data_IF_198814514838
#
_entry.id   IF_198814514838
#
_cell.length_a   1.000
_cell.length_b   1.000
_cell.length_c   1.000
_cell.angle_alpha   90.00
_cell.angle_beta   90.00
_cell.angle_gamma   90.00
#
_symmetry.space_group_name_H-M   'P 1'
#
loop_
_entity.id
_entity.type
_entity.pdbx_description
1 polymer ?
#
# COMPACT_ATOMS: atom_id res chain seq x y z
N UNK A 1 3.70 19.94 1.14
CA UNK A 1 3.48 19.14 0.04
C UNK A 1 1.68 17.96 0.29
N UNK A 2 1.41 17.80 1.31
CA UNK A 2 0.10 16.92 1.63
C UNK A 2 -1.24 18.16 0.90
N UNK A 3 -1.29 19.22 1.24
CA UNK A 3 -1.80 20.10 1.40
C UNK A 3 -2.07 20.96 -0.39
N UNK A 4 -0.81 20.63 -1.14
CA UNK A 4 -0.89 20.80 -2.63
C UNK A 4 -1.24 19.69 -3.73
N UNK A 5 -1.11 18.43 -3.02
CA UNK A 5 -1.72 17.15 -3.27
C UNK A 5 -3.21 17.43 -3.21
N UNK A 6 -4.19 18.08 -2.34
CA UNK A 6 -5.43 17.50 -2.31
C UNK A 6 -6.34 18.95 -2.77
N UNK A 7 -5.32 20.40 -3.11
CA UNK A 7 -5.71 21.02 -3.84
C UNK A 7 -5.60 20.94 -5.20
N UNK A 8 -4.76 20.09 -5.48
CA UNK A 8 -5.28 19.20 -6.97
C UNK A 8 -5.79 18.22 -6.88
N UNK A 9 -6.50 17.41 -6.38
CA UNK A 9 -7.28 16.56 -6.01
C UNK A 9 -9.04 17.24 -6.74
N UNK A 10 -9.01 18.41 -5.43
CA UNK A 10 -10.29 18.94 -5.75
C UNK A 10 -10.36 19.56 -7.47
N UNK A 11 -9.08 19.73 -7.45
CA UNK A 11 -9.10 20.79 -8.89
C UNK A 11 -9.94 19.59 -10.12
N UNK A 12 -9.07 18.07 -10.14
CA UNK A 12 -9.87 16.79 -10.65
C UNK A 12 -11.00 17.09 -10.70
N UNK A 13 -12.01 16.91 -9.53
CA UNK A 13 -12.92 16.49 -8.92
C UNK A 13 -13.35 17.41 -9.47
N UNK A 14 -13.38 18.76 -9.80
CA UNK A 14 -14.64 20.00 -10.35
C UNK A 14 -14.58 19.89 -11.66
N UNK A 15 -13.17 19.60 -12.28
CA UNK A 15 -13.17 19.24 -13.98
C UNK A 15 -14.33 18.04 -14.17
N UNK A 16 -14.46 16.84 -13.35
CA UNK A 16 -15.65 15.37 -13.40
C UNK A 16 -16.88 16.12 -12.66
N UNK A 17 -17.06 16.98 -12.48
CA UNK A 17 -18.68 17.26 -11.59
C UNK A 17 -18.73 18.49 -13.39
N UNK A 18 -17.98 19.17 -13.35
CA UNK A 18 -18.34 20.08 -15.45
C UNK A 18 -18.97 19.02 -16.07
N UNK A 19 -18.05 17.95 -16.76
CA UNK A 19 -18.31 16.71 -17.47
C UNK A 19 -19.51 15.99 -17.22
N UNK A 20 -19.80 16.14 -15.83
CA UNK A 20 -21.08 14.97 -15.33
C UNK A 20 -22.65 15.82 -15.35
N UNK A 21 -22.52 17.27 -15.29
CA UNK A 21 -23.42 17.99 -15.42
C UNK A 21 -23.59 18.21 -17.09
N UNK A 22 -22.80 18.41 -18.09
CA UNK A 22 -23.44 18.33 -19.30
C UNK A 22 -23.81 17.11 -19.48
N UNK A 23 -23.39 16.34 -18.91
CA UNK A 23 -23.85 14.46 -19.63
C UNK A 23 -25.23 13.90 -18.77
N UNK A 24 -25.61 14.98 -17.70
CA UNK A 24 -26.87 14.84 -17.15
C UNK A 24 -27.66 15.72 -17.59
N UNK A 25 -27.68 16.67 -18.56
CA UNK A 25 -28.07 17.88 -19.23
C UNK A 25 -28.72 17.34 -20.48
N UNK A 26 -27.67 16.34 -21.04
CA UNK A 26 -27.80 16.08 -22.52
C UNK A 26 -28.54 14.61 -22.53
N UNK A 27 -28.66 13.74 -21.05
CA UNK A 27 -29.33 12.39 -20.59
C UNK A 27 -30.82 12.80 -20.54
N UNK A 28 -30.83 13.94 -19.62
CA UNK A 28 -32.28 14.12 -19.34
C UNK A 28 -33.14 15.03 -20.67
N UNK A 29 -32.79 15.91 -21.66
CA UNK A 29 -33.21 16.10 -22.69
C UNK A 29 -33.52 14.89 -23.60
N UNK A 30 -32.89 13.63 -23.45
CA UNK A 30 -32.92 12.83 -24.75
C UNK A 30 -34.22 11.79 -24.03
N UNK A 31 -34.60 11.86 -22.56
CA UNK A 31 -35.11 11.07 -21.36
C UNK A 31 -36.43 11.94 -21.84
N UNK A 32 -36.80 12.54 -21.83
CA UNK A 32 -37.70 13.45 -22.28
C UNK A 32 -37.97 13.79 -24.05
N UNK A 33 -37.45 13.26 -24.64
CA UNK A 33 -37.93 12.98 -25.91
C UNK A 33 -38.09 11.15 -26.10
N UNK A 34 -38.57 10.34 -24.58
CA UNK A 34 -38.76 8.82 -25.06
C UNK A 34 -37.93 8.12 -24.86
N UNK A 35 -36.68 8.44 -24.91
CA UNK A 35 -35.14 7.52 -24.63
C UNK A 35 -35.15 7.12 -23.60
N UNK A 36 -35.68 5.71 -23.18
CA UNK A 36 -35.79 4.82 -21.99
C UNK A 36 -34.26 4.76 -21.56
N UNK A 37 -33.45 4.54 -22.26
CA UNK A 37 -31.88 4.36 -22.29
C UNK A 37 -31.37 5.23 -21.47
N UNK A 38 -31.17 6.49 -21.69
CA UNK A 38 -31.47 7.80 -21.37
C UNK A 38 -32.28 8.48 -19.96
N UNK A 39 -32.57 7.90 -19.85
CA UNK A 39 -33.71 7.96 -18.58
C UNK A 39 -33.47 7.08 -17.46
N UNK A 40 -32.51 5.56 -17.39
CA UNK A 40 -32.23 4.80 -16.63
C UNK A 40 -30.93 5.38 -16.40
N UNK A 41 -29.73 5.74 -17.21
CA UNK A 41 -28.93 6.54 -17.15
C UNK A 41 -28.56 7.84 -16.20
N UNK A 42 -29.71 8.55 -16.43
CA UNK A 42 -29.58 10.07 -16.13
C UNK A 42 -29.52 9.59 -14.57
N UNK A 43 -30.50 8.55 -13.92
CA UNK A 43 -30.47 8.21 -12.52
C UNK A 43 -29.08 8.23 -11.36
N UNK A 44 -28.62 7.28 -12.61
CA UNK A 44 -26.44 6.74 -12.47
C UNK A 44 -25.98 8.14 -12.54
N UNK A 45 -26.01 8.69 -13.30
CA UNK A 45 -24.92 10.28 -13.81
C UNK A 45 -25.25 10.76 -12.49
N UNK A 46 -26.72 11.68 -12.24
CA UNK A 46 -27.11 12.66 -11.29
C UNK A 46 -26.42 12.18 -9.85
N UNK A 47 -26.94 10.65 -9.84
CA UNK A 47 -26.14 10.12 -8.21
C UNK A 47 -24.40 10.31 -8.53
N UNK A 48 -24.31 9.63 -8.90
CA UNK A 48 -22.60 10.22 -9.87
C UNK A 48 -22.26 11.98 -9.14
N UNK A 49 -23.07 12.73 -9.68
CA UNK A 49 -22.65 13.92 -9.68
C UNK A 49 -22.59 14.46 -8.13
N UNK A 50 -23.61 14.03 -7.14
CA UNK A 50 -24.01 14.41 -6.45
C UNK A 50 -22.96 13.87 -4.95
N UNK A 51 -22.64 12.44 -5.19
CA UNK A 51 -21.39 12.27 -4.62
C UNK A 51 -20.27 12.96 -4.39
N UNK A 52 -20.11 13.19 -6.22
CA UNK A 52 -18.65 14.15 -6.37
C UNK A 52 -18.97 15.26 -5.73
N UNK A 53 -19.78 15.67 -5.77
CA UNK A 53 -20.10 17.20 -4.94
C UNK A 53 -19.91 17.30 -3.71
N UNK A 54 -20.52 15.90 -2.91
CA UNK A 54 -20.43 15.83 -1.48
C UNK A 54 -19.21 15.43 -1.06
N UNK A 55 -18.32 14.70 -1.82
CA UNK A 55 -16.73 14.67 -2.07
C UNK A 55 -15.52 15.62 -1.94
N UNK A 56 -16.17 16.72 -2.78
CA UNK A 56 -15.68 17.77 -2.80
C UNK A 56 -15.74 18.41 -1.13
N UNK A 57 -17.02 18.53 -0.94
CA UNK A 57 -17.36 19.35 -0.09
C UNK A 57 -16.70 18.82 1.34
N UNK A 58 -16.69 17.57 1.54
CA UNK A 58 -15.94 16.92 2.44
C UNK A 58 -14.04 17.25 2.58
N UNK A 59 -13.71 16.92 1.42
CA UNK A 59 -11.96 17.50 1.14
C UNK A 59 -11.72 18.74 1.33
N UNK A 60 -13.06 19.54 1.21
CA UNK A 60 -12.65 21.20 1.61
C UNK A 60 -12.54 21.39 3.12
N UNK A 61 -13.95 20.65 3.70
CA UNK A 61 -13.60 20.47 5.17
C UNK A 61 -12.90 20.10 5.91
N UNK A 62 -12.05 18.73 5.38
CA UNK A 62 -10.79 18.33 5.50
C UNK A 62 -9.20 19.42 5.60
N UNK A 63 -9.69 19.79 4.01
CA UNK A 63 -8.19 20.91 3.84
C UNK A 63 -8.82 22.29 5.03
N UNK A 64 -9.60 22.44 5.39
CA UNK A 64 -9.84 23.51 6.10
C UNK A 64 -9.30 23.46 8.00
N UNK A 65 -9.38 22.06 7.91
CA UNK A 65 -8.79 21.29 9.21
C UNK A 65 -7.85 21.37 9.29
N UNK A 66 -6.73 20.74 8.26
CA UNK A 66 -5.22 20.53 8.18
C UNK A 66 -5.06 21.96 7.99
N UNK A 67 -5.64 23.45 7.43
CA UNK A 67 -5.08 24.41 6.94
C UNK A 67 -5.25 25.25 8.57
N UNK A 68 -6.20 24.60 9.43
CA UNK A 68 -5.84 25.68 10.90
C UNK A 68 -5.00 24.86 11.95
N UNK A 69 -5.25 23.27 11.99
CA UNK A 69 -4.70 22.61 12.91
C UNK A 69 -3.45 21.86 12.61
N UNK A 70 -2.83 22.23 11.34
CA UNK A 70 -1.47 22.06 11.14
C UNK A 70 -1.00 22.78 9.65
N UNK A 71 -1.09 23.71 10.05
CA UNK A 71 -0.04 24.93 9.01
C UNK A 71 1.05 25.14 9.77
N UNK A 72 0.99 25.15 11.39
CA UNK A 72 2.45 25.63 11.81
C UNK A 72 3.28 24.28 12.12
N UNK A 73 4.98 24.26 11.54
CA UNK A 73 5.31 23.37 11.85
C UNK A 73 5.80 22.27 13.05
N UNK A 74 5.17 23.03 14.17
CA UNK A 74 5.37 22.00 15.44
C UNK A 74 4.35 21.20 15.64
N UNK A 75 2.97 21.49 14.92
CA UNK A 75 1.74 20.53 14.53
C UNK A 75 1.72 19.27 13.82
N UNK A 76 2.88 19.77 12.95
CA UNK A 76 2.99 18.34 12.05
C UNK A 76 4.24 17.25 12.45
N UNK A 77 4.81 17.62 13.65
CA UNK A 77 5.81 17.21 14.63
C UNK A 77 4.72 15.48 14.38
N UNK A 78 5.02 14.43 14.39
CA UNK A 78 4.30 13.22 14.46
C UNK A 78 4.38 11.76 14.89
N UNK A 79 6.06 12.06 15.52
CA UNK A 79 7.29 11.72 16.54
C UNK A 79 8.49 11.64 16.13
N UNK A 80 9.08 11.09 17.15
CA UNK A 80 10.85 11.17 16.51
C UNK A 80 11.27 9.53 16.59
N UNK A 81 12.31 9.76 15.88
CA UNK A 81 13.17 8.65 15.79
C UNK A 81 13.96 8.49 17.23
N UNK A 82 13.75 6.97 17.53
CA UNK A 82 14.62 6.60 19.09
C UNK A 82 15.22 5.69 18.98
N UNK A 83 15.32 4.98 17.64
CA UNK A 83 16.60 4.11 17.41
C UNK A 83 16.78 4.01 15.43
N UNK A 84 17.92 3.81 15.27
CA UNK A 84 18.07 3.44 13.86
C UNK A 84 19.57 3.04 14.06
N UNK A 85 20.13 1.79 13.94
CA UNK A 85 21.18 1.04 14.06
C UNK A 85 22.00 1.65 12.62
N UNK A 86 23.21 1.76 12.62
CA UNK A 86 23.59 1.41 11.12
C UNK A 86 23.45 0.38 10.27
N UNK A 87 23.07 0.68 8.88
CA UNK A 87 22.71 0.07 7.78
C UNK A 87 24.09 -1.05 7.60
N UNK A 88 23.71 -2.27 7.72
CA UNK A 88 24.48 -3.15 6.73
C UNK A 88 23.94 -4.85 6.44
N UNK A 89 24.45 -5.19 6.00
CA UNK A 89 24.28 -6.36 5.31
C UNK A 89 25.46 -7.67 5.88
N UNK A 90 24.84 -9.01 5.23
CA UNK A 90 25.97 -10.20 5.59
C UNK A 90 25.63 -10.31 7.09
N UNK A 91 24.62 -9.84 7.86
CA UNK A 91 24.33 -10.13 9.62
C UNK A 91 23.95 -11.66 9.73
N UNK A 92 25.24 -12.56 10.19
CA UNK A 92 25.26 -13.67 10.34
C UNK A 92 23.91 -13.75 11.36
N UNK A 93 22.91 -15.09 11.55
CA UNK A 93 23.65 -15.83 10.71
C UNK A 93 23.05 -15.71 9.05
N UNK A 94 21.76 -15.02 8.99
CA UNK A 94 21.37 -15.44 8.07
C UNK A 94 21.78 -14.63 6.70
N UNK A 95 21.94 -13.70 6.91
CA UNK A 95 22.87 -12.31 5.54
C UNK A 95 21.77 -11.49 5.46
N UNK A 96 21.05 -11.26 6.09
CA UNK A 96 19.79 -10.31 5.53
C UNK A 96 20.20 -8.54 5.75
N UNK A 97 19.67 -7.81 5.39
CA UNK A 97 20.02 -6.56 5.31
C UNK A 97 19.30 -5.86 6.31
N UNK A 98 20.41 -4.93 7.72
CA UNK A 98 19.77 -4.55 8.62
C UNK A 98 19.15 -2.99 8.06
N UNK A 99 18.22 -2.71 7.83
CA UNK A 99 17.91 -1.45 7.43
C UNK A 99 17.19 -0.88 8.22
N UNK A 100 16.48 -0.41 9.35
CA UNK A 100 15.25 -0.12 10.09
C UNK A 100 15.16 0.90 11.04
N UNK A 101 14.46 1.76 11.02
CA UNK A 101 14.14 2.97 12.06
C UNK A 101 12.96 2.55 12.89
N UNK A 102 13.20 2.79 14.08
CA UNK A 102 12.10 3.00 15.42
C UNK A 102 11.50 4.48 15.58
N UNK A 103 10.12 4.56 15.15
CA UNK A 103 10.09 5.87 15.75
C UNK A 103 9.21 6.40 16.70
N UNK A 104 9.19 6.24 17.75
CA UNK A 104 7.90 6.81 19.17
C UNK A 104 7.15 8.03 18.53
N UNK A 105 5.75 7.59 18.22
CA UNK A 105 5.03 8.20 17.44
C UNK A 105 4.05 9.26 18.97
N UNK A 106 3.66 10.10 18.25
CA UNK A 106 2.93 10.90 19.03
C UNK A 106 1.06 10.22 19.64
N UNK A 107 1.00 10.02 20.74
CA UNK A 107 0.28 9.29 21.22
C UNK A 107 -1.29 9.51 21.11
N UNK A 108 -1.77 11.13 21.18
CA UNK A 108 -2.50 12.22 20.94
C UNK A 108 -2.86 11.82 19.67
N UNK A 109 -1.87 12.22 18.75
CA UNK A 109 -2.24 12.55 16.99
C UNK A 109 -2.54 11.22 16.90
N UNK A 110 -1.79 10.28 16.93
CA UNK A 110 -2.43 8.67 16.50
C UNK A 110 -3.59 7.78 17.36
N UNK A 111 -3.38 7.84 18.52
CA UNK A 111 -4.42 6.86 19.46
C UNK A 111 -5.98 6.93 18.56
N UNK A 112 -6.71 8.11 18.08
CA UNK A 112 -8.04 8.16 18.03
C UNK A 112 -8.39 7.88 16.81
N UNK A 113 -7.27 7.30 15.95
CA UNK A 113 -7.74 6.90 14.29
C UNK A 113 -6.53 6.07 14.39
N UNK A 114 -6.25 5.33 15.37
CA UNK A 114 -4.87 4.25 15.05
C UNK A 114 -5.99 3.25 14.88
N UNK A 115 -6.33 1.63 13.66
CA UNK A 115 -6.56 0.85 13.34
C UNK A 115 -5.89 -0.51 13.38
N UNK A 116 -4.57 -0.44 14.21
CA UNK A 116 -3.87 -1.58 14.33
C UNK A 116 -2.94 -1.21 12.92
N UNK A 117 -2.08 -2.22 12.74
CA UNK A 117 -0.78 -2.22 12.17
C UNK A 117 -1.96 -2.51 10.57
N UNK A 118 -1.81 -1.69 9.43
CA UNK A 118 -2.84 -1.84 8.25
C UNK A 118 -2.01 -1.48 7.24
N UNK A 119 -2.67 -1.83 5.97
CA UNK A 119 -2.21 -1.26 4.97
C UNK A 119 -3.81 -0.27 4.10
N UNK A 120 -3.66 0.55 3.58
CA UNK A 120 -5.07 1.26 2.49
C UNK A 120 -4.53 0.88 1.74
N UNK A 121 -5.63 -0.45 0.78
CA UNK A 121 -5.72 -0.99 -0.50
C UNK A 121 -5.96 0.32 -1.70
N UNK A 122 -5.93 1.57 -1.01
CA UNK A 122 -6.88 2.77 -2.15
C UNK A 122 -7.24 2.06 -3.47
N UNK A 123 -7.48 2.98 -4.34
CA UNK A 123 -8.63 3.32 -4.95
C UNK A 123 -8.15 3.08 -6.57
N UNK A 124 -6.21 3.04 -6.44
CA UNK A 124 -5.75 2.81 -7.61
C UNK A 124 -6.42 1.20 -8.76
N UNK A 125 -6.59 0.58 -7.82
CA UNK A 125 -7.04 -0.89 -8.25
C UNK A 125 -9.26 -0.84 -7.67
N UNK A 126 -9.78 -1.45 -8.81
CA UNK A 126 -10.62 -1.64 -8.63
C UNK A 126 -11.04 -3.14 -7.78
N UNK A 127 -11.60 -3.47 -6.77
CA UNK A 127 -11.72 -4.23 -5.64
C UNK A 127 -11.57 -5.73 -6.76
N UNK A 128 -12.49 -5.94 -7.11
CA UNK A 128 -12.53 -7.37 -8.04
C UNK A 128 -10.77 -7.88 -8.92
N UNK A 129 -11.03 -6.20 -9.37
CA UNK A 129 -9.61 -6.67 -10.36
C UNK A 129 -8.61 -7.15 -8.93
N UNK A 130 -8.54 -6.47 -8.09
CA UNK A 130 -7.29 -6.55 -6.97
C UNK A 130 -7.40 -7.85 -6.52
N UNK A 131 -8.59 -8.75 -6.52
CA UNK A 131 -9.00 -9.77 -5.82
C UNK A 131 -8.38 -11.18 -7.17
N UNK A 132 -8.46 -10.55 -7.87
CA UNK A 132 -8.07 -11.52 -9.67
C UNK A 132 -7.02 -11.24 -9.85
N UNK A 133 -6.42 -10.29 -9.47
CA UNK A 133 -4.61 -10.28 -8.91
C UNK A 133 -4.37 -11.39 -8.14
N UNK A 134 -4.99 -11.57 -7.15
CA UNK A 134 -4.13 -12.31 -5.92
C UNK A 134 -4.48 -13.57 -6.06
N UNK A 135 -5.82 -13.88 -7.18
CA UNK A 135 -6.35 -15.16 -6.73
C UNK A 135 -6.98 -15.17 -8.69
N UNK A 136 -5.70 -15.63 -9.37
CA UNK A 136 -6.02 -15.37 -11.23
C UNK A 136 -6.97 -16.26 -11.77
N UNK A 137 -7.22 -17.67 -11.43
CA UNK A 137 -7.86 -18.42 -11.64
C UNK A 137 -9.31 -18.21 -11.75
N UNK A 138 -9.80 -18.39 -13.10
CA UNK A 138 -11.25 -18.34 -13.42
C UNK A 138 -12.05 -19.62 -12.96
N UNK A 139 -11.85 -20.42 -12.77
CA UNK A 139 -12.31 -21.46 -12.41
C UNK A 139 -12.53 -21.93 -11.04
N UNK A 140 -12.00 -20.86 -9.73
CA UNK A 140 -12.12 -21.26 -8.72
C UNK A 140 -12.17 -19.83 -7.90
N UNK A 141 -13.30 -19.35 -6.93
CA UNK A 141 -13.35 -18.33 -6.76
C UNK A 141 -12.32 -18.24 -5.94
N UNK A 142 -11.97 -16.61 -5.48
CA UNK A 142 -11.16 -16.19 -5.06
C UNK A 142 -11.23 -16.38 -3.26
N UNK A 143 -10.14 -16.36 -2.44
CA UNK A 143 -9.93 -16.41 -0.76
C UNK A 143 -9.63 -15.17 -0.62
N UNK A 144 -9.22 -14.49 -1.39
CA UNK A 144 -8.76 -12.59 -0.28
C UNK A 144 -10.08 -12.18 0.33
N UNK A 145 -10.32 -12.18 1.02
CA UNK A 145 -11.45 -11.34 2.00
C UNK A 145 -11.03 -9.89 1.40
N UNK A 146 -11.20 -9.44 0.83
CA UNK A 146 -11.17 -7.55 0.28
C UNK A 146 -11.77 -6.87 1.55
N UNK A 147 -11.35 -5.46 2.60
CA UNK A 147 -11.89 -5.42 3.58
C UNK A 147 -12.75 -4.07 2.55
N UNK A 148 -13.84 -4.29 3.04
CA UNK A 148 -15.34 -2.97 2.86
C UNK A 148 -14.40 -1.40 2.85
N UNK A 149 -13.94 -1.12 3.75
CA UNK A 149 -13.10 -0.12 4.09
C UNK A 149 -11.68 0.13 3.49
N UNK A 150 -11.30 -1.08 2.58
CA UNK A 150 -9.84 -0.93 2.02
C UNK A 150 -8.42 -1.06 3.12
N UNK A 151 -9.08 -0.74 4.33
CA UNK A 151 -7.95 -0.91 5.51
C UNK A 151 -7.77 -2.57 5.50
N UNK A 152 -6.64 -2.75 5.58
CA UNK A 152 -6.18 -4.54 5.36
C UNK A 152 -5.07 -4.71 6.65
N UNK A 153 -6.09 -4.84 7.53
CA UNK A 153 -4.89 -5.70 8.69
C UNK A 153 -3.92 -6.78 8.87
N UNK A 154 -2.87 -6.58 9.43
CA UNK A 154 -2.07 -7.24 9.53
C UNK A 154 -1.86 -8.29 10.81
N UNK A 155 -2.19 -9.45 10.78
CA UNK A 155 -1.90 -10.13 11.63
C UNK A 155 -1.18 -11.01 12.33
N UNK A 156 -0.26 -11.78 11.19
CA UNK A 156 0.89 -12.42 11.36
C UNK A 156 2.09 -12.07 10.58
N UNK A 157 3.28 -11.90 11.14
CA UNK A 157 4.61 -12.36 10.38
C UNK A 157 5.02 -13.79 9.89
N UNK A 158 4.84 -13.76 7.95
CA UNK A 158 5.48 -14.43 7.45
C UNK A 158 6.74 -15.38 7.90
N UNK A 159 6.80 -16.34 8.27
CA UNK A 159 8.04 -17.01 8.76
C UNK A 159 9.13 -16.98 6.97
N UNK A 160 10.56 -16.67 7.36
CA UNK A 160 11.10 -16.20 6.24
C UNK A 160 11.25 -17.92 5.70
N UNK A 161 11.66 -19.24 6.63
CA UNK A 161 11.53 -20.12 5.48
C UNK A 161 10.11 -20.59 4.57
N UNK A 162 8.65 -20.02 4.56
CA UNK A 162 7.97 -19.90 3.80
C UNK A 162 7.74 -18.74 2.93
N UNK A 163 8.88 -17.45 2.80
CA UNK A 163 9.05 -17.20 1.12
C UNK A 163 8.81 -17.47 0.06
N UNK A 164 9.26 -18.76 0.50
CA UNK A 164 9.11 -19.75 -0.87
C UNK A 164 8.20 -20.61 -1.38
N UNK A 165 7.09 -21.21 -0.66
CA UNK A 165 5.75 -21.55 -0.27
C UNK A 165 4.84 -20.89 -1.27
N UNK A 166 4.42 -21.27 -2.08
CA UNK A 166 3.45 -20.63 -2.78
C UNK A 166 2.43 -20.13 -2.12
N UNK A 167 1.34 -19.45 -2.42
CA UNK A 167 0.08 -19.37 -1.48
C UNK A 167 -1.20 -19.36 -3.04
N UNK A 168 -0.77 -19.57 -3.82
CA UNK A 168 -2.13 -19.64 -4.66
C UNK A 168 -0.97 -19.94 -6.45
N UNK A 169 -1.85 -20.06 -7.39
CA UNK A 169 -1.41 -20.41 -8.38
C UNK A 169 -1.71 -18.89 -9.67
N UNK A 170 -1.03 -19.24 -10.34
CA UNK A 170 -1.06 -18.13 -11.85
C UNK A 170 -2.32 -18.58 -12.44
N UNK A 171 -2.37 -17.90 -13.21
CA UNK A 171 -3.64 -18.02 -14.49
C UNK A 171 -2.88 -19.55 -15.50
N UNK A 172 -2.27 -20.03 -15.32
CA UNK A 172 -1.49 -21.20 -16.07
C UNK A 172 -1.86 -22.59 -14.69
N UNK A 173 -2.06 -22.38 -13.51
CA UNK A 173 -1.70 -23.52 -12.34
C UNK A 173 -0.92 -23.00 -11.74
N UNK A 174 0.26 -22.33 -12.21
CA UNK A 174 1.66 -22.65 -11.72
C UNK A 174 1.66 -22.26 -10.14
N UNK A 175 1.60 -22.86 -9.31
CA UNK A 175 2.68 -22.40 -8.25
C UNK A 175 2.97 -20.99 -7.78
N UNK A 176 2.64 -20.07 -7.30
CA UNK A 176 2.89 -18.56 -6.89
C UNK A 176 2.52 -17.92 -5.78
N UNK A 177 3.60 -17.56 -5.10
CA UNK A 177 3.56 -16.66 -3.97
C UNK A 177 3.49 -15.17 -4.67
N UNK A 178 1.67 -14.55 -4.45
CA UNK A 178 1.69 -13.23 -4.51
C UNK A 178 1.78 -12.25 -3.32
N UNK A 179 2.46 -11.34 -3.73
CA UNK A 179 2.69 -10.38 -2.55
C UNK A 179 1.76 -8.93 -3.43
N UNK A 180 1.53 -7.80 -2.07
CA UNK A 180 1.31 -6.90 -2.48
C UNK A 180 1.70 -5.45 -1.43
N UNK A 181 1.49 -4.33 -1.95
CA UNK A 181 2.50 -3.47 -0.60
C UNK A 181 1.72 -2.22 -1.54
N UNK A 182 1.38 -1.01 -0.64
CA UNK A 182 1.39 0.48 -0.84
C UNK A 182 2.48 1.36 -0.39
N UNK A 183 3.05 1.42 -1.42
CA UNK A 183 4.13 2.66 -1.48
C UNK A 183 3.92 4.07 -2.08
N UNK A 184 5.03 4.74 -1.35
CA UNK A 184 4.91 6.35 -2.29
C UNK A 184 4.33 6.69 -3.44
N UNK A 185 5.62 5.81 -4.49
CA UNK A 185 5.63 6.63 -5.37
C UNK A 185 4.53 5.66 -6.27
N UNK A 186 4.63 4.30 -6.08
CA UNK A 186 4.02 3.20 -6.85
C UNK A 186 2.42 2.88 -6.37
N UNK A 187 2.45 3.64 -5.20
CA UNK A 187 0.85 3.46 -4.59
C UNK A 187 0.78 2.41 -4.48
N UNK A 188 -0.81 1.22 -4.76
CA UNK A 188 -0.63 -0.05 -4.91
C UNK A 188 -0.30 -0.69 -5.68
N UNK A 189 -0.14 -2.12 -5.52
CA UNK A 189 1.04 -2.71 -7.06
C UNK A 189 0.61 -4.23 -6.10
N UNK A 190 0.45 -5.12 -6.97
CA UNK A 190 0.71 -6.63 -6.84
C UNK A 190 2.21 -7.18 -7.41
N UNK A 191 2.97 -8.47 -7.05
CA UNK A 191 3.34 -8.77 -7.35
C UNK A 191 3.95 -10.30 -6.84
N UNK A 192 5.26 -10.91 -7.75
CA UNK A 192 5.39 -12.29 -6.83
C UNK A 192 6.49 -12.22 -6.99
N UNK A 193 6.84 -13.64 -5.50
CA UNK A 193 7.85 -13.95 -4.75
C UNK A 193 8.38 -14.74 -5.71
N UNK A 194 10.03 -15.05 -5.58
CA UNK A 194 10.54 -15.84 -5.69
C UNK A 194 10.36 -16.72 -6.05
N UNK A 195 10.23 -17.87 -5.33
CA UNK A 195 10.98 -18.87 -4.37
C UNK A 195 11.80 -19.48 -4.21
N UNK A 196 13.02 -18.28 -4.48
CA UNK A 196 14.12 -18.21 -3.92
C UNK A 196 14.56 -16.70 -3.23
N UNK A 197 15.54 -16.83 -2.31
CA UNK A 197 16.15 -15.52 -1.55
C UNK A 197 17.15 -15.15 -2.75
N UNK A 198 17.45 -13.84 -2.76
CA UNK A 198 18.44 -13.59 -3.93
C UNK A 198 19.41 -12.58 -2.89
N UNK A 199 20.34 -13.10 -3.22
CA UNK A 199 21.65 -12.64 -3.02
C UNK A 199 22.49 -11.25 -3.50
N UNK A 200 21.98 -10.24 -3.17
CA UNK A 200 22.46 -8.75 -4.06
C UNK A 200 23.55 -8.21 -3.41
N UNK A 201 24.42 -7.12 -4.14
CA UNK A 201 24.95 -6.76 -3.53
C UNK A 201 24.78 -5.22 -3.90
N UNK A 202 25.22 -4.60 -2.06
CA UNK A 202 24.50 -2.95 -2.35
C UNK A 202 25.81 -2.40 -2.47
N UNK A 203 25.31 -1.29 -2.72
CA UNK A 203 26.50 -0.09 -2.63
C UNK A 203 25.87 1.10 -2.03
N UNK A 204 26.89 1.24 -0.85
CA UNK A 204 26.57 2.59 -0.28
C UNK A 204 27.66 3.06 0.08
N UNK A 205 27.33 4.52 0.97
CA UNK A 205 28.55 5.89 1.68
C UNK A 205 29.37 4.88 2.18
N UNK A 206 29.53 3.78 3.05
CA UNK A 206 30.03 2.72 3.72
C UNK A 206 30.89 1.05 2.78
N UNK A 207 30.64 1.72 1.90
CA UNK A 207 30.64 0.69 1.23
C UNK A 207 30.31 -0.26 0.16
N UNK A 208 30.75 -1.58 0.13
CA UNK A 208 29.77 -2.29 -0.68
C UNK A 208 29.95 -3.87 0.34
N UNK A 209 28.40 -4.10 0.30
CA UNK A 209 28.27 -5.42 1.05
C UNK A 209 26.83 -6.36 0.72
N UNK A 210 27.07 -7.85 0.25
CA UNK A 210 26.13 -8.53 0.18
C UNK A 210 24.49 -8.54 1.09
N UNK A 211 24.06 -9.13 0.58
CA UNK A 211 22.76 -9.40 1.54
C UNK A 211 21.97 -10.25 0.52
N UNK A 212 21.59 -11.41 1.82
CA UNK A 212 20.30 -12.54 1.02
C UNK A 212 18.98 -11.56 1.77
N UNK A 213 18.44 -11.55 0.43
CA UNK A 213 16.86 -10.41 0.50
C UNK A 213 15.52 -11.29 0.23
N UNK A 214 14.39 -11.09 0.34
CA UNK A 214 13.00 -11.65 -0.08
C UNK A 214 12.86 -10.69 -1.98
N UNK A 215 13.39 -11.38 -2.69
CA UNK A 215 12.81 -10.55 -4.13
C UNK A 215 11.62 -10.74 -4.62
N UNK A 216 11.13 -9.68 -4.79
CA UNK A 216 9.74 -9.69 -5.87
C UNK A 216 10.05 -8.93 -7.05
N UNK A 217 9.35 -10.19 -7.93
CA UNK A 217 8.91 -9.39 -9.39
C UNK A 217 7.88 -8.81 -9.84
N UNK A 218 7.53 -7.98 -10.57
CA UNK A 218 6.10 -7.28 -11.07
C UNK A 218 5.26 -8.33 -11.27
N UNK A 219 4.16 -7.92 -11.48
CA UNK A 219 2.89 -9.55 -11.59
C UNK A 219 3.06 -9.65 -13.20
N UNK A 220 3.67 -9.66 -13.88
CA UNK A 220 3.86 -10.02 -15.58
C UNK A 220 4.85 -8.82 -16.08
N UNK A 221 5.25 -9.69 -17.56
CA UNK A 221 5.69 -8.74 -18.24
C UNK A 221 5.39 -7.63 -18.46
N UNK A 222 3.95 -7.29 -18.52
CA UNK A 222 3.16 -6.12 -19.06
C UNK A 222 2.50 -4.71 -18.02
N UNK A 223 3.05 -5.50 -16.96
CA UNK A 223 2.33 -4.92 -15.33
C UNK A 223 3.91 -3.49 -15.09
N UNK A 224 3.20 -2.66 -14.69
CA UNK A 224 3.98 -1.82 -14.08
C UNK A 224 4.59 -2.13 -12.99
N UNK A 225 6.09 -1.67 -12.78
CA UNK A 225 7.29 -2.52 -11.50
C UNK A 225 6.26 -2.05 -10.24
N UNK A 226 6.87 -3.69 -9.65
CA UNK A 226 6.42 -3.57 -8.36
C UNK A 226 6.52 -2.45 -7.71
N UNK A 227 7.64 -1.83 -7.61
CA UNK A 227 8.62 -0.38 -6.93
C UNK A 227 9.27 0.69 -7.48
N UNK A 228 9.20 1.73 -6.97
CA UNK A 228 10.21 2.76 -7.82
C UNK A 228 11.22 3.46 -6.65
N UNK A 229 11.75 4.24 -6.78
CA UNK A 229 12.40 5.39 -5.38
C UNK A 229 11.45 6.19 -4.73
N UNK A 230 11.67 5.91 -3.77
CA UNK A 230 10.93 6.90 -2.60
C UNK A 230 9.72 5.71 -2.12
N UNK A 231 9.51 4.56 -2.70
CA UNK A 231 8.94 3.31 -1.59
C UNK A 231 9.37 2.80 -0.55
N UNK A 232 11.17 2.66 -0.48
CA UNK A 232 11.53 1.79 0.53
C UNK A 232 10.72 2.20 1.64
N UNK A 233 11.00 1.28 2.86
CA UNK A 233 10.08 0.91 4.31
C UNK A 233 9.12 0.59 3.96
N UNK A 234 7.83 1.14 2.93
CA UNK A 234 7.10 -0.63 2.57
C UNK A 234 7.06 -1.65 2.98
N UNK A 235 6.02 -1.64 3.89
CA UNK A 235 5.41 -3.25 4.07
C UNK A 235 5.03 -4.14 2.65
N UNK A 236 5.60 -5.27 2.58
CA UNK A 236 5.10 -6.14 1.77
C UNK A 236 4.57 -7.62 2.56
N UNK A 237 3.00 -7.21 1.76
CA UNK A 237 1.81 -8.21 2.76
C UNK A 237 1.76 -9.34 1.48
N UNK A 238 0.85 -10.70 2.32
CA UNK A 238 0.35 -11.56 1.22
C UNK A 238 -0.60 -11.45 1.67
N UNK A 239 -1.49 -12.25 1.00
CA UNK A 239 -3.30 -12.94 0.87
C UNK A 239 -3.40 -13.02 2.39
N UNK A 240 -2.74 -13.41 3.55
CA UNK A 240 -3.54 -14.26 4.15
C UNK A 240 -3.10 -12.94 5.84
N UNK A 241 -3.09 -11.78 5.47
CA UNK A 241 -2.79 -11.15 6.80
C UNK A 241 -1.27 -11.06 6.90
N UNK A 242 -0.25 -11.73 6.66
CA UNK A 242 0.87 -12.07 6.80
C UNK A 242 2.07 -10.89 6.15
N UNK A 243 2.58 -9.93 7.03
CA UNK A 243 3.51 -9.39 7.16
C UNK A 243 4.68 -10.06 6.13
N UNK A 244 5.64 -10.22 5.06
CA UNK A 244 5.94 -10.73 4.66
C UNK A 244 7.53 -10.11 4.98
N UNK A 245 7.48 -8.90 4.32
CA UNK A 245 9.14 -8.48 4.52
C UNK A 245 8.54 -6.58 4.54
N UNK A 246 10.06 -6.34 5.00
CA UNK A 246 10.08 -4.58 4.84
C UNK A 246 10.55 -4.30 3.29
N UNK A 247 9.80 -3.61 2.14
CA UNK A 247 10.81 -3.32 1.09
C UNK A 247 11.94 -2.29 1.33
N UNK A 248 12.97 -2.67 1.18
CA UNK A 248 14.36 -1.50 1.29
C UNK A 248 15.50 -1.41 -0.07
N UNK A 249 15.14 -2.18 -1.37
CA UNK A 249 15.50 -1.61 -2.38
C UNK A 249 14.74 -2.19 -3.93
N UNK A 250 15.30 -1.69 -4.78
CA UNK A 250 15.19 -2.22 -5.91
C UNK A 250 16.03 -1.99 -7.04
N UNK A 251 16.46 -3.09 -7.84
CA UNK A 251 17.33 -3.07 -8.98
C UNK A 251 16.88 -3.20 -10.58
N UNK A 252 17.15 -2.19 -11.39
CA UNK A 252 16.58 -2.07 -12.38
C UNK A 252 17.30 -1.23 -13.65
N UNK A 253 17.32 -1.13 -14.74
CA UNK A 253 17.71 -0.33 -15.45
C UNK A 253 17.54 0.89 -15.59
N UNK A 254 16.38 1.55 -14.70
CA UNK A 254 16.15 2.58 -14.65
C UNK A 254 15.60 2.94 -13.36
N UNK A 255 14.92 4.24 -13.02
CA UNK A 255 14.46 4.10 -11.70
C UNK A 255 12.45 3.69 -11.81
N UNK A 256 12.72 2.44 -12.45
CA UNK A 256 12.25 1.56 -12.30
C UNK A 256 12.47 0.40 -11.75
N UNK A 257 12.67 -0.54 -10.70
CA UNK A 257 12.62 -2.29 -9.93
C UNK A 257 12.13 -3.09 -11.18
N UNK A 258 13.17 -4.13 -11.79
CA UNK A 258 13.07 -5.20 -12.15
C UNK A 258 12.17 -6.20 -11.10
N UNK A 259 13.17 -6.05 -10.59
CA UNK A 259 13.32 -6.84 -9.18
C UNK A 259 13.39 -6.02 -7.63
N UNK A 260 12.33 -5.97 -6.80
CA UNK A 260 12.13 -5.52 -5.62
C UNK A 260 12.82 -6.47 -4.79
N UNK A 261 13.63 -5.84 -3.46
CA UNK A 261 13.99 -6.55 -2.32
C UNK A 261 13.80 -6.23 -1.06
N UNK A 262 13.32 -6.91 -0.69
CA UNK A 262 12.76 -6.97 0.96
C UNK A 262 13.13 -7.44 2.15
N UNK A 263 13.64 -7.07 3.31
CA UNK A 263 14.43 -7.27 4.34
C UNK A 263 13.10 -7.79 5.11
N UNK A 264 13.35 -9.75 5.00
CA UNK A 264 12.01 -10.35 5.49
C UNK A 264 11.99 -10.08 7.36
N UNK A 265 10.68 -10.17 7.57
CA UNK A 265 9.92 -9.36 8.24
C UNK A 265 10.29 -9.99 9.89
N UNK A 266 10.08 -11.61 9.26
CA UNK A 266 10.33 -12.94 11.08
C UNK A 266 12.02 -12.31 11.62
N UNK A 267 13.07 -11.96 10.76
CA UNK A 267 14.38 -11.81 10.96
C UNK A 267 14.33 -10.34 11.87
N UNK A 268 13.70 -9.39 10.58
CA UNK A 268 13.57 -7.99 11.37
C UNK A 268 12.98 -7.55 12.57
N UNK A 269 12.05 -8.22 12.88
CA UNK A 269 11.20 -8.03 14.28
C UNK A 269 11.90 -8.95 15.63
N UNK A 270 12.07 -10.14 14.82
CA UNK A 270 12.39 -11.68 16.35
C UNK A 270 14.07 -11.22 16.36
N UNK A 271 15.19 -11.04 15.49
CA UNK A 271 16.58 -10.65 16.09
C UNK A 271 16.84 -9.52 15.88
N UNK A 272 16.17 -8.68 15.38
CA UNK A 272 17.05 -7.00 15.00
C UNK A 272 15.89 -6.08 16.18
N UNK A 273 14.82 -5.77 16.29
CA UNK A 273 13.90 -5.31 16.71
C UNK A 273 13.68 -5.50 18.25
N UNK A 274 13.58 -6.62 18.55
CA UNK A 274 12.96 -7.55 19.78
C UNK A 274 14.57 -7.35 20.72
N UNK A 275 15.56 -7.42 19.93
CA UNK A 275 16.66 -7.47 20.73
C UNK A 275 16.71 -6.04 21.21
N UNK A 276 16.32 -4.89 20.75
CA UNK A 276 16.28 -3.82 20.94
C UNK A 276 15.32 -3.48 21.96
N UNK A 277 14.50 -3.38 21.91
CA UNK A 277 12.77 -4.02 22.71
C UNK A 277 12.28 -5.10 22.53
N UNK A 278 12.60 -5.57 23.67
CA UNK A 278 12.33 -7.05 24.48
C UNK A 278 10.56 -6.88 24.57
N UNK A 279 10.11 -6.02 25.26
CA UNK A 279 8.79 -5.66 25.27
C UNK A 279 7.75 -5.28 23.98
N UNK A 280 8.80 -5.40 22.55
CA UNK A 280 7.65 -4.91 21.65
C UNK A 280 6.68 -5.63 21.17
N UNK A 281 5.35 -5.21 20.98
CA UNK A 281 4.31 -6.30 20.35
C UNK A 281 4.18 -5.36 18.95
N UNK A 282 3.91 -6.35 18.30
CA UNK A 282 3.47 -5.93 16.75
C UNK A 282 2.17 -6.20 16.64
N UNK A 283 1.21 -7.10 16.68
CA UNK A 283 -0.08 -7.16 16.66
C UNK A 283 -0.25 -6.72 17.79
N UNK A 284 -1.28 -6.06 18.44
CA UNK A 284 -2.30 -5.29 19.32
C UNK A 284 -3.54 -4.74 19.33
N UNK A 285 -4.46 -5.60 19.85
CA UNK A 285 -5.82 -5.08 20.27
C UNK A 285 -5.63 -3.13 20.30
N UNK A 286 -6.71 -2.76 19.46
CA UNK A 286 -6.84 -1.56 19.67
C UNK A 286 -7.49 -1.30 20.67
N UNK A 287 -7.71 0.02 21.82
CA UNK A 287 -8.61 -0.16 22.84
C UNK A 287 -9.84 0.67 21.90
N UNK A 288 -10.90 -0.26 22.33
CA UNK A 288 -12.15 0.50 21.64
C UNK A 288 -12.40 1.76 22.05
N UNK A 289 -12.55 2.76 21.22
CA UNK A 289 -12.82 3.94 21.44
C UNK A 289 -14.04 4.32 22.06
N UNK A 290 -14.51 4.45 22.92
CA UNK A 290 -15.20 5.04 24.01
C UNK A 290 -15.67 6.54 23.65
#
# INVERSE_FOLDING_TARGET
MLVLVQMAFIGTLNNTVTVLEKSVKSRAARAERGDQQAAADLVKFQQNLDDTKATIAELRKFFATLKKDWSEVNNRIIGHVVWSPPITGLTAPHGYTRDVCVIKLDKEKFLPNLRGNAIDLGTEIESGKFMSLLYPRYDAPSEFDYPEDRIYLLKVILAAAKIKEPNSQDIKGDPTRFVFKRGLTTRTTVGRLNGFESCTRRYGPLGHFDSVEAAVYPYDNDSDPFSRAGDSGAAIVGANNDFVAQLTSGTGPTNSSDITYGTPMEWLWHDVIKAKFPNAVLFFDVPASN
#
